data_IF_836407097197
#
_entry.id   IF_836407097197
#
_cell.length_a   1.000
_cell.length_b   1.000
_cell.length_c   1.000
_cell.angle_alpha   90.00
_cell.angle_beta   90.00
_cell.angle_gamma   90.00
#
_symmetry.space_group_name_H-M   'P 1'
#
loop_
_entity.id
_entity.type
_entity.pdbx_description
1 polymer ?
#
# COMPACT_ATOMS: atom_id res chain seq x y z
N UNK A 1 -19.61 -23.20 -16.09
CA UNK A 1 -18.46 -24.05 -15.14
C UNK A 1 -17.84 -22.84 -14.41
N UNK A 2 -18.21 -22.13 -13.43
CA UNK A 2 -17.71 -20.68 -13.31
C UNK A 2 -18.07 -21.11 -11.64
N UNK A 3 -17.05 -21.39 -10.45
CA UNK A 3 -17.49 -21.29 -9.16
C UNK A 3 -16.15 -22.16 -8.32
N UNK A 4 -15.27 -22.06 -8.59
CA UNK A 4 -14.40 -22.81 -7.44
C UNK A 4 -12.80 -22.20 -7.60
N UNK A 5 -12.62 -20.66 -7.80
CA UNK A 5 -11.77 -19.86 -7.06
C UNK A 5 -11.89 -19.84 -5.58
N UNK A 6 -10.73 -20.53 -5.23
CA UNK A 6 -10.80 -20.81 -3.89
C UNK A 6 -10.66 -19.81 -2.43
N UNK A 7 -11.76 -20.32 -1.60
CA UNK A 7 -11.41 -19.45 -0.71
C UNK A 7 -10.44 -19.31 0.40
N UNK A 8 -8.95 -20.06 0.06
CA UNK A 8 -7.97 -20.15 0.39
C UNK A 8 -6.67 -19.16 0.88
N UNK A 9 -7.10 -18.51 -0.35
CA UNK A 9 -6.76 -17.42 -0.23
C UNK A 9 -6.65 -15.85 0.27
N UNK A 10 -7.67 -15.90 1.28
CA UNK A 10 -8.41 -14.96 1.90
C UNK A 10 -8.10 -15.33 3.60
N UNK A 11 -7.99 -16.23 3.46
CA UNK A 11 -7.78 -17.25 5.00
C UNK A 11 -6.36 -16.69 5.34
N UNK A 12 -5.46 -16.31 5.01
CA UNK A 12 -4.05 -16.31 5.70
C UNK A 12 -4.10 -14.78 5.95
N UNK A 13 -4.49 -14.03 5.65
CA UNK A 13 -5.09 -12.54 6.53
C UNK A 13 -5.53 -12.61 8.09
N UNK A 14 -6.68 -13.52 8.04
CA UNK A 14 -6.76 -13.95 8.81
C UNK A 14 -6.38 -14.66 9.91
N UNK A 15 -5.31 -15.64 9.89
CA UNK A 15 -4.35 -16.42 10.42
C UNK A 15 -3.52 -15.80 11.55
N UNK A 16 -3.60 -14.69 10.88
CA UNK A 16 -2.41 -13.30 11.57
C UNK A 16 -2.87 -12.67 12.78
N UNK A 17 -4.14 -12.60 12.84
CA UNK A 17 -4.75 -12.04 14.14
C UNK A 17 -5.75 -13.73 15.03
N UNK A 18 -4.63 -14.49 15.52
CA UNK A 18 -5.48 -15.64 16.10
C UNK A 18 -6.49 -15.51 17.62
N UNK A 19 -6.44 -14.03 18.03
CA UNK A 19 -7.24 -14.31 19.26
C UNK A 19 -8.73 -14.24 19.01
N UNK A 20 -9.19 -15.26 19.06
CA UNK A 20 -10.91 -15.83 19.57
C UNK A 20 -11.69 -14.01 18.67
N UNK A 21 -11.89 -14.93 17.53
CA UNK A 21 -13.87 -13.95 17.35
C UNK A 21 -13.64 -12.81 17.05
N UNK A 22 -12.63 -11.74 17.21
CA UNK A 22 -12.96 -10.78 16.55
C UNK A 22 -12.57 -11.02 14.89
N UNK A 23 -13.54 -10.63 14.28
CA UNK A 23 -13.51 -10.08 12.98
C UNK A 23 -12.32 -8.51 13.56
N UNK A 24 -11.47 -8.61 12.83
CA UNK A 24 -10.98 -7.16 12.65
C UNK A 24 -12.10 -6.16 11.88
N UNK A 25 -12.78 -6.08 13.12
CA UNK A 25 -13.98 -5.26 12.78
C UNK A 25 -14.23 -3.77 12.54
N UNK A 26 -14.36 -3.88 10.97
CA UNK A 26 -13.71 -2.64 10.55
C UNK A 26 -14.86 -1.37 11.14
N UNK A 27 -15.89 -1.99 11.71
CA UNK A 27 -17.25 -0.91 12.73
C UNK A 27 -16.70 -1.00 14.30
N UNK A 28 -14.99 -1.07 14.55
CA UNK A 28 -14.78 -1.10 16.06
C UNK A 28 -13.14 0.06 16.12
N UNK A 29 -12.92 -0.47 14.85
CA UNK A 29 -11.91 1.18 13.86
C UNK A 29 -12.39 2.03 13.11
N UNK A 30 -13.35 2.45 13.51
CA UNK A 30 -13.88 3.92 12.19
C UNK A 30 -12.78 4.72 12.53
N UNK A 31 -12.12 4.93 11.34
CA UNK A 31 -11.08 6.09 11.20
C UNK A 31 -9.49 6.27 12.63
N UNK A 32 -9.41 5.35 12.56
CA UNK A 32 -8.33 5.83 14.21
C UNK A 32 -6.85 5.73 13.78
N UNK A 33 -6.01 6.26 13.26
CA UNK A 33 -4.67 6.70 13.73
C UNK A 33 -4.40 5.51 15.38
N UNK A 34 -4.28 4.34 14.61
CA UNK A 34 -3.56 3.17 15.70
C UNK A 34 -2.19 3.69 16.58
N UNK A 35 -1.89 4.85 17.10
CA UNK A 35 -0.70 4.50 17.77
C UNK A 35 -0.70 3.59 19.61
N UNK A 36 -0.31 2.45 19.96
CA UNK A 36 -0.09 2.24 20.68
C UNK A 36 1.12 1.78 21.62
N UNK A 37 1.19 2.96 22.76
CA UNK A 37 1.89 3.60 23.68
C UNK A 37 2.46 2.54 24.69
N UNK A 38 4.22 2.87 24.52
CA UNK A 38 5.21 2.43 25.30
C UNK A 38 6.37 3.40 25.16
N UNK A 39 6.39 4.05 24.59
CA UNK A 39 7.69 5.44 25.08
C UNK A 39 6.76 6.89 24.29
N UNK A 40 7.15 8.75 24.72
CA UNK A 40 6.50 9.51 24.63
C UNK A 40 5.83 9.69 23.22
N UNK A 41 4.58 10.02 23.70
CA UNK A 41 3.43 9.40 23.07
C UNK A 41 3.47 10.70 21.70
N UNK A 42 3.74 11.58 21.79
CA UNK A 42 4.32 12.52 20.99
C UNK A 42 5.35 12.40 20.35
N UNK A 43 6.30 11.86 20.08
CA UNK A 43 7.55 11.54 19.75
C UNK A 43 6.96 10.63 18.29
N UNK A 44 6.79 9.49 18.79
CA UNK A 44 6.10 8.15 17.62
C UNK A 44 5.45 8.67 16.76
N UNK A 45 4.07 9.69 17.41
CA UNK A 45 2.45 9.95 16.88
C UNK A 45 3.70 11.35 15.55
N UNK A 46 4.83 12.45 16.17
CA UNK A 46 5.27 13.29 15.16
C UNK A 46 6.01 12.26 13.94
N UNK A 47 6.96 11.60 14.45
CA UNK A 47 7.25 10.72 13.54
C UNK A 47 6.58 10.11 12.03
N UNK A 48 5.00 9.08 12.84
CA UNK A 48 4.42 9.02 11.90
C UNK A 48 3.95 10.35 10.97
N UNK A 49 3.12 11.20 11.86
CA UNK A 49 3.35 12.23 10.85
C UNK A 49 4.42 12.96 9.31
N UNK A 50 5.34 12.60 9.87
CA UNK A 50 6.70 13.19 9.41
C UNK A 50 6.69 11.88 8.26
N UNK A 51 6.07 10.85 8.19
CA UNK A 51 6.05 10.01 7.35
C UNK A 51 5.37 9.91 6.49
N UNK A 52 3.94 10.27 7.18
CA UNK A 52 2.56 10.58 5.89
C UNK A 52 2.72 12.03 5.26
N UNK A 53 3.47 12.95 5.89
CA UNK A 53 3.75 14.61 5.21
C UNK A 53 4.60 14.01 3.72
N UNK A 54 5.38 12.81 3.95
CA UNK A 54 6.45 12.65 2.77
C UNK A 54 5.26 11.68 1.81
N UNK A 55 4.89 11.00 2.53
CA UNK A 55 3.94 10.46 1.51
C UNK A 55 2.92 10.85 0.61
N UNK A 56 2.45 12.17 1.16
CA UNK A 56 1.62 13.19 0.68
C UNK A 56 2.21 13.52 -0.39
N UNK A 57 3.67 14.30 -0.10
CA UNK A 57 4.01 15.47 -1.07
C UNK A 57 4.54 14.12 -2.25
N UNK A 58 4.92 13.20 -2.22
CA UNK A 58 4.99 12.26 -3.27
C UNK A 58 4.27 12.62 -4.11
N UNK A 59 2.89 11.73 -3.47
CA UNK A 59 1.81 11.63 -4.50
C UNK A 59 1.24 13.26 -5.29
N UNK A 60 1.10 14.18 -4.11
CA UNK A 60 0.97 15.41 -4.86
C UNK A 60 2.32 15.73 -6.06
N UNK A 61 3.58 16.18 -5.43
CA UNK A 61 4.39 15.55 -6.82
C UNK A 61 4.27 15.18 -8.12
N UNK A 62 3.99 14.00 -8.22
CA UNK A 62 3.91 12.62 -8.84
C UNK A 62 3.22 13.25 -10.23
N UNK A 63 2.82 14.52 -10.59
CA UNK A 63 2.64 15.01 -12.11
C UNK A 63 3.91 15.51 -12.97
N UNK A 64 4.54 16.01 -11.96
CA UNK A 64 5.96 16.57 -11.85
C UNK A 64 6.87 15.80 -11.92
N UNK A 65 7.11 14.95 -11.08
CA UNK A 65 8.51 13.41 -10.71
C UNK A 65 8.38 12.58 -12.03
N UNK A 66 7.22 12.59 -12.62
CA UNK A 66 6.90 11.31 -13.25
C UNK A 66 7.48 11.97 -14.52
N UNK A 67 7.91 13.08 -14.91
CA UNK A 67 8.77 13.77 -15.88
C UNK A 67 10.20 13.84 -16.04
N UNK A 68 10.77 13.46 -14.82
CA UNK A 68 12.31 13.72 -13.99
C UNK A 68 12.99 12.61 -14.79
N UNK A 69 13.58 12.75 -15.90
CA UNK A 69 14.74 11.54 -16.42
C UNK A 69 14.76 10.24 -15.45
N UNK A 70 15.17 10.26 -14.84
CA UNK A 70 15.07 9.17 -13.49
C UNK A 70 13.63 7.98 -13.59
N UNK A 71 12.73 9.08 -13.16
CA UNK A 71 11.64 8.66 -13.48
C UNK A 71 11.02 7.48 -14.60
N UNK A 72 10.87 8.68 -15.79
CA UNK A 72 10.49 8.84 -16.90
C UNK A 72 11.23 7.09 -17.79
N UNK A 73 12.77 7.25 -17.11
CA UNK A 73 13.69 5.92 -18.10
C UNK A 73 12.67 4.51 -17.23
N UNK A 74 12.42 4.40 -16.01
CA UNK A 74 11.73 3.65 -15.32
C UNK A 74 10.32 2.67 -15.87
N UNK A 75 9.32 4.08 -15.92
CA UNK A 75 8.21 4.04 -16.85
C UNK A 75 7.99 3.70 -17.88
N UNK A 76 9.07 4.13 -18.66
CA UNK A 76 9.31 3.78 -20.14
C UNK A 76 9.33 2.33 -20.25
N UNK A 77 10.33 2.07 -19.59
CA UNK A 77 10.69 0.48 -19.35
C UNK A 77 9.45 -0.55 -18.75
N UNK A 78 8.49 0.02 -18.38
CA UNK A 78 7.38 -0.74 -17.33
C UNK A 78 6.20 0.18 -17.59
N UNK A 79 5.47 0.44 -19.06
CA UNK A 79 4.63 1.14 -18.75
C UNK A 79 3.19 1.27 -17.80
N UNK A 80 3.08 -0.07 -17.40
CA UNK A 80 1.96 -0.48 -16.04
C UNK A 80 2.15 0.74 -14.93
N UNK A 81 3.51 0.84 -14.55
CA UNK A 81 3.95 1.26 -12.91
C UNK A 81 2.79 2.24 -13.33
N UNK A 82 2.61 3.05 -14.43
CA UNK A 82 1.39 4.91 -14.71
C UNK A 82 0.36 3.82 -13.64
N UNK A 83 -0.75 2.89 -14.00
CA UNK A 83 -1.53 2.89 -13.42
C UNK A 83 -1.81 2.40 -11.93
N UNK A 84 -0.37 1.52 -11.56
CA UNK A 84 0.14 1.23 -10.29
C UNK A 84 0.19 2.66 -9.58
N UNK A 85 0.95 3.76 -9.95
CA UNK A 85 0.66 5.16 -9.19
C UNK A 85 -0.59 5.86 -9.07
N UNK A 86 -1.38 5.27 -10.23
CA UNK A 86 -2.96 5.82 -9.92
C UNK A 86 -3.33 5.25 -8.21
N UNK A 87 -2.92 3.42 -8.07
CA UNK A 87 -3.78 3.42 -7.41
C UNK A 87 -2.79 3.62 -5.76
N UNK A 88 -1.56 4.19 -6.02
CA UNK A 88 -1.05 4.72 -4.62
C UNK A 88 -1.59 5.98 -4.45
N UNK A 89 -1.49 6.94 -5.20
CA UNK A 89 -2.36 8.21 -5.20
C UNK A 89 -3.88 7.99 -5.10
N UNK A 90 -4.51 6.92 -4.89
CA UNK A 90 -5.82 6.56 -4.38
C UNK A 90 -5.99 6.56 -3.44
N UNK A 91 -5.13 5.63 -2.94
CA UNK A 91 -4.85 5.20 -1.57
C UNK A 91 -4.05 5.80 -0.10
N UNK A 92 -3.22 6.47 -1.26
CA UNK A 92 -1.87 7.14 0.40
C UNK A 92 -1.99 8.32 0.11
N UNK A 93 -2.63 9.24 -0.92
CA UNK A 93 -2.75 10.77 -1.44
C UNK A 93 -2.83 11.70 -0.18
N UNK A 94 -3.87 11.06 0.81
CA UNK A 94 -4.55 11.83 2.18
C UNK A 94 -4.02 11.28 3.56
N UNK A 95 -3.97 11.68 4.40
CA UNK A 95 -4.28 11.42 5.52
C UNK A 95 -4.64 10.49 6.21
N UNK A 96 -4.30 9.19 6.69
CA UNK A 96 -5.14 8.47 7.56
C UNK A 96 -4.69 7.02 7.01
N UNK A 97 -3.59 7.49 5.94
CA UNK A 97 -2.64 5.84 5.20
C UNK A 97 -1.67 5.44 5.96
N UNK A 98 -1.18 5.72 7.55
CA UNK A 98 -0.22 5.17 7.80
C UNK A 98 -0.94 4.72 9.44
N UNK A 99 0.15 4.01 10.09
CA UNK A 99 -0.46 3.09 11.46
C UNK A 99 0.90 2.52 12.16
N UNK A 100 0.70 2.92 13.85
CA UNK A 100 2.09 1.82 14.07
C UNK A 100 1.30 0.66 13.87
N UNK A 101 3.06 -0.62 13.98
CA UNK A 101 2.10 -1.80 14.48
C UNK A 101 2.75 -2.31 15.72
N UNK A 102 1.95 -3.04 16.44
CA UNK A 102 2.49 -3.38 17.81
C UNK A 102 3.86 -4.12 17.56
N UNK A 103 4.70 -3.79 18.88
CA UNK A 103 6.15 -3.96 18.63
C UNK A 103 5.94 -5.58 18.91
N UNK A 104 5.47 -6.46 19.72
CA UNK A 104 5.23 -7.83 19.61
C UNK A 104 5.10 -8.74 18.25
N UNK A 105 4.91 -7.70 17.05
CA UNK A 105 4.28 -8.14 15.60
C UNK A 105 5.31 -9.03 14.82
N UNK A 106 4.72 -9.89 14.83
CA UNK A 106 6.06 -10.55 13.66
C UNK A 106 6.38 -9.81 12.55
N UNK A 107 5.54 -8.82 11.97
CA UNK A 107 6.13 -7.73 10.90
C UNK A 107 6.93 -6.93 11.11
N UNK A 108 7.82 -5.86 10.53
CA UNK A 108 7.79 -4.76 10.81
C UNK A 108 7.33 -3.63 9.98
N UNK A 109 6.87 -4.22 9.14
CA UNK A 109 5.86 -3.20 7.78
C UNK A 109 4.81 -4.40 7.46
N UNK A 110 3.42 -3.65 7.27
CA UNK A 110 2.61 -4.54 6.95
C UNK A 110 1.27 -3.33 5.79
N UNK A 111 1.27 -3.50 4.62
CA UNK A 111 0.52 -2.92 3.97
C UNK A 111 -0.87 -3.78 3.69
N UNK A 112 -2.47 -3.42 4.73
CA UNK A 112 -3.39 -4.38 5.07
C UNK A 112 -4.36 -3.58 3.86
N UNK A 113 -4.90 -4.55 3.26
CA UNK A 113 -5.59 -4.38 1.98
C UNK A 113 -7.12 -4.89 2.56
N UNK A 114 -8.05 -3.70 3.00
CA UNK A 114 -9.01 -3.79 3.54
C UNK A 114 -10.48 -3.56 2.61
N UNK A 115 -11.58 -4.55 3.10
CA UNK A 115 -12.84 -4.98 1.49
C UNK A 115 -12.01 -5.31 0.32
N UNK A 116 -11.15 -6.22 0.21
CA UNK A 116 -11.05 -6.88 -0.92
C UNK A 116 -12.53 -6.94 -2.19
N UNK A 117 -12.02 -7.02 -3.36
CA UNK A 117 -13.14 -6.91 -4.24
C UNK A 117 -12.45 -7.36 -5.58
N UNK A 118 -13.27 -7.70 -6.90
CA UNK A 118 -13.09 -7.97 -8.26
C UNK A 118 -13.71 -6.98 -8.54
N UNK A 119 -13.06 -6.12 -9.42
CA UNK A 119 -13.18 -5.29 -10.61
C UNK A 119 -13.80 -6.45 -11.37
N UNK A 120 -15.30 -6.03 -11.48
CA UNK A 120 -15.97 -6.19 -13.09
C UNK A 120 -15.69 -4.61 -13.65
N UNK A 121 -15.92 -5.38 -15.01
CA UNK A 121 -15.32 -4.95 -16.54
C UNK A 121 -15.77 -3.84 -16.89
N UNK A 122 -16.39 -2.56 -15.75
CA UNK A 122 -17.60 -1.38 -15.88
C UNK A 122 -16.94 -0.68 -15.27
N UNK A 123 -17.59 -0.87 -13.75
CA UNK A 123 -17.50 0.49 -13.06
C UNK A 123 -17.28 0.59 -11.55
N UNK A 124 -16.25 -0.08 -11.30
CA UNK A 124 -15.77 -0.05 -9.73
C UNK A 124 -14.57 -0.06 -9.67
N UNK A 125 -13.33 0.47 -10.69
CA UNK A 125 -12.25 0.75 -10.20
C UNK A 125 -12.12 2.43 -10.94
N UNK A 126 -11.89 2.71 -9.41
CA UNK A 126 -11.85 4.53 -9.32
C UNK A 126 -10.48 4.88 -10.86
N UNK A 127 -10.20 4.49 -11.41
CA UNK A 127 -9.26 4.62 -12.52
C UNK A 127 -10.70 4.98 -13.79
N UNK A 128 -11.08 6.45 -13.69
CA UNK A 128 -12.14 6.57 -14.37
C UNK A 128 -11.09 7.03 -15.89
N UNK A 129 -11.25 6.14 -16.71
CA UNK A 129 -11.52 6.40 -18.15
C UNK A 129 -12.32 5.47 -18.75
N UNK A 130 -13.53 6.83 -19.39
CA UNK A 130 -14.80 6.35 -20.07
C UNK A 130 -14.80 4.96 -20.90
N UNK A 131 -13.39 4.28 -21.43
CA UNK A 131 -14.02 3.47 -22.09
C UNK A 131 -12.68 2.35 -21.56
N UNK A 132 -12.71 1.17 -21.77
CA UNK A 132 -12.34 0.15 -21.50
C UNK A 132 -12.01 -0.35 -19.82
N UNK A 133 -11.72 -1.82 -19.70
CA UNK A 133 -11.64 -2.54 -18.73
C UNK A 133 -10.28 -1.92 -17.83
N UNK A 134 -10.37 -1.60 -16.64
CA UNK A 134 -9.43 -1.45 -16.10
C UNK A 134 -8.41 -2.26 -16.35
N UNK A 135 -6.90 -2.04 -16.62
CA UNK A 135 -6.19 -2.85 -17.05
C UNK A 135 -5.69 -3.96 -15.82
N UNK A 136 -5.77 -5.11 -15.83
CA UNK A 136 -4.56 -5.82 -15.15
C UNK A 136 -3.58 -5.71 -14.91
N UNK A 137 -3.30 -5.05 -13.38
CA UNK A 137 -2.59 -4.18 -13.07
C UNK A 137 -1.78 -5.41 -11.63
N UNK A 138 -0.76 -5.49 -12.38
CA UNK A 138 0.50 -6.55 -11.32
C UNK A 138 -0.10 -7.82 -11.03
N UNK A 139 0.66 -8.07 -9.96
CA UNK A 139 -0.06 -9.72 -9.77
C UNK A 139 -1.31 -10.33 -9.63
N UNK A 140 -2.28 -9.55 -8.62
CA UNK A 140 -3.98 -9.52 -8.56
C UNK A 140 -4.61 -9.00 -9.21
N UNK A 141 -4.23 -8.51 -10.97
CA UNK A 141 -4.29 -8.46 -11.64
C UNK A 141 -5.56 -7.65 -11.91
N UNK A 142 -6.94 -7.96 -11.64
CA UNK A 142 -8.68 -7.67 -11.28
C UNK A 142 -8.77 -7.08 -9.83
N UNK A 143 -8.08 -7.85 -8.78
CA UNK A 143 -8.64 -8.09 -7.55
C UNK A 143 -8.15 -6.13 -7.05
N UNK A 144 -8.65 -5.64 -5.99
CA UNK A 144 -8.75 -4.26 -6.00
C UNK A 144 -9.31 -4.35 -4.29
N UNK A 145 -8.50 -3.26 -3.21
CA UNK A 145 -8.87 -3.02 -1.98
C UNK A 145 -9.72 -1.57 -2.07
N UNK A 146 -10.76 -2.08 -1.46
CA UNK A 146 -11.73 -0.73 -1.21
C UNK A 146 -10.66 0.60 -0.27
N UNK A 147 -9.57 0.30 0.84
CA UNK A 147 -8.69 0.97 1.60
C UNK A 147 -7.67 0.12 1.55
N UNK A 148 -6.07 0.66 1.51
CA UNK A 148 -4.89 0.47 2.54
C UNK A 148 -5.04 1.21 3.63
N UNK A 149 -4.16 0.38 4.45
CA UNK A 149 -3.07 1.01 5.97
C UNK A 149 -2.29 0.19 5.72
N UNK A 150 -1.23 1.58 5.82
CA UNK A 150 0.26 0.70 6.04
C UNK A 150 0.85 0.89 7.82
N UNK A 151 1.23 -0.29 8.01
CA UNK A 151 1.06 -0.16 9.40
C UNK A 151 2.66 -0.45 9.67
N UNK A 152 3.72 0.11 10.58
CA UNK A 152 5.11 0.17 10.93
C UNK A 152 5.37 0.28 11.91
N UNK A 153 6.50 -0.43 12.32
CA UNK A 153 7.20 -0.60 13.41
C UNK A 153 8.24 0.94 13.47
N UNK A 154 7.52 1.83 14.74
CA UNK A 154 8.03 2.81 14.93
C UNK A 154 9.45 3.04 15.70
N UNK A 155 10.07 2.10 16.26
CA UNK A 155 11.19 2.09 16.88
C UNK A 155 12.07 1.55 16.18
N UNK A 156 12.22 1.65 14.79
CA UNK A 156 13.39 1.68 13.95
C UNK A 156 14.60 3.16 13.85
N UNK A 157 15.10 3.13 13.40
CA UNK A 157 15.80 4.52 12.83
C UNK A 157 15.46 5.31 11.96
N UNK A 158 15.25 6.08 11.52
CA UNK A 158 14.70 7.12 10.53
C UNK A 158 14.64 6.57 9.08
N UNK A 159 16.44 5.97 8.64
CA UNK A 159 16.68 5.47 7.29
C UNK A 159 15.49 3.87 7.12
N UNK A 160 15.93 3.29 8.02
CA UNK A 160 15.36 2.04 8.02
C UNK A 160 13.40 1.99 8.25
N UNK A 161 12.98 2.91 8.75
CA UNK A 161 11.18 3.06 8.30
C UNK A 161 11.24 3.69 7.14
N UNK A 162 11.94 4.41 6.87
CA UNK A 162 12.02 5.13 5.31
C UNK A 162 12.02 4.28 4.25
N UNK A 163 13.09 3.05 4.36
CA UNK A 163 13.22 1.72 3.47
C UNK A 163 12.04 0.84 3.72
N UNK A 164 11.39 1.07 4.58
CA UNK A 164 10.67 -0.17 5.09
C UNK A 164 9.13 0.28 4.32
N UNK A 165 8.84 1.62 4.91
CA UNK A 165 7.89 2.21 4.07
C UNK A 165 7.89 2.87 2.91
N UNK A 166 8.82 2.75 1.83
CA UNK A 166 8.88 2.17 0.45
C UNK A 166 8.61 1.40 -0.11
N UNK A 167 9.48 0.31 0.98
CA UNK A 167 8.96 -1.42 0.42
C UNK A 167 7.22 -1.52 0.67
N UNK A 168 6.32 -1.15 1.99
CA UNK A 168 4.82 -1.57 1.55
C UNK A 168 4.48 -0.41 0.86
N UNK A 169 4.92 0.85 0.62
CA UNK A 169 4.21 1.61 -0.81
C UNK A 169 4.67 0.35 -1.94
N UNK A 170 4.86 0.13 -2.38
CA UNK A 170 5.88 -1.16 -3.47
C UNK A 170 4.62 -2.19 -3.78
N UNK A 171 4.14 -2.89 -2.89
CA UNK A 171 2.72 -3.76 -2.75
C UNK A 171 1.26 -2.97 -3.26
N UNK A 172 1.14 -1.55 -2.81
CA UNK A 172 0.02 -1.03 -3.61
C UNK A 172 0.55 -0.54 -5.08
N UNK A 173 1.25 -0.20 -5.12
CA UNK A 173 1.88 0.37 -6.79
C UNK A 173 1.74 -1.23 -7.20
N UNK A 174 2.17 -2.30 -7.09
CA UNK A 174 2.61 -3.99 -7.58
C UNK A 174 0.59 -4.01 -7.62
N UNK A 175 -0.06 -3.74 -7.13
CA UNK A 175 -1.65 -4.26 -6.40
C UNK A 175 -1.26 -5.69 -6.18
N UNK A 176 -0.07 -5.58 -4.63
CA UNK A 176 -0.04 -7.25 -3.74
C UNK A 176 -1.40 -6.99 -3.23
N UNK A 177 -2.43 -7.44 -3.33
CA UNK A 177 -3.70 -7.92 -2.59
C UNK A 177 -4.24 -9.00 -1.92
N UNK A 178 -3.38 -9.94 -2.47
CA UNK A 178 -3.19 -11.22 -1.95
C UNK A 178 -1.83 -11.37 -1.38
N UNK A 179 -1.75 -12.31 0.29
CA UNK A 179 -0.77 -12.03 0.75
C UNK A 179 0.25 -13.09 -0.09
N UNK A 180 1.10 -12.92 -0.01
CA UNK A 180 2.46 -14.14 -0.56
C UNK A 180 4.12 -14.06 0.24
N UNK A 181 4.86 -15.24 0.23
CA UNK A 181 5.74 -15.37 0.94
C UNK A 181 6.75 -14.63 -0.19
N UNK A 182 6.37 -14.84 -1.22
CA UNK A 182 7.65 -14.15 -2.55
C UNK A 182 7.14 -12.84 -3.40
N UNK A 183 7.84 -12.22 -3.53
CA UNK A 183 7.99 -10.91 -3.80
C UNK A 183 8.12 -11.07 -5.38
N UNK A 184 6.67 -10.25 -5.83
CA UNK A 184 6.77 -10.62 -8.12
C UNK A 184 7.60 -9.54 -8.22
N UNK A 185 8.02 -9.80 -10.01
CA UNK A 185 8.63 -8.75 -10.41
C UNK A 185 8.35 -7.65 -10.62
N UNK A 186 6.68 -7.65 -10.33
CA UNK A 186 5.87 -6.35 -10.32
C UNK A 186 6.18 -5.31 -9.15
N UNK A 187 6.27 -6.18 -7.82
CA UNK A 187 7.06 -5.55 -7.05
C UNK A 187 8.10 -5.29 -6.75
N UNK A 188 9.24 -5.74 -7.71
CA UNK A 188 10.47 -5.27 -7.53
C UNK A 188 10.49 -3.72 -8.73
N UNK A 189 9.77 -3.68 -9.67
CA UNK A 189 9.59 -2.48 -10.70
C UNK A 189 8.92 -1.76 -9.60
N UNK A 190 8.11 -1.86 -9.33
CA UNK A 190 7.18 -0.94 -8.11
C UNK A 190 8.49 0.12 -6.94
N UNK A 191 8.55 -1.03 -6.49
CA UNK A 191 9.96 -0.12 -5.39
C UNK A 191 11.22 0.28 -6.12
N UNK A 192 11.72 -0.02 -7.26
CA UNK A 192 12.87 0.78 -7.93
C UNK A 192 12.29 1.72 -8.71
N UNK A 193 10.84 2.03 -8.52
CA UNK A 193 10.24 3.06 -9.05
C UNK A 193 9.61 4.02 -7.77
N UNK A 194 10.20 3.71 -6.43
CA UNK A 194 9.80 4.50 -5.52
C UNK A 194 10.65 5.04 -4.85
N UNK A 195 12.06 4.01 -5.02
CA UNK A 195 13.24 4.86 -4.66
C UNK A 195 13.42 5.71 -5.13
N UNK A 196 13.18 5.63 -6.90
CA UNK A 196 13.63 6.86 -7.42
C UNK A 196 12.74 7.96 -7.10
N UNK A 197 11.57 8.09 -7.30
CA UNK A 197 10.60 8.97 -6.65
C UNK A 197 11.06 9.46 -5.27
N UNK A 198 11.36 8.87 -4.64
CA UNK A 198 11.20 9.36 -2.92
C UNK A 198 12.67 9.99 -2.95
N UNK A 199 13.89 9.61 -3.66
CA UNK A 199 15.36 10.74 -3.76
C UNK A 199 15.40 12.06 -4.33
N UNK A 200 14.26 12.00 -5.59
CA UNK A 200 13.69 13.05 -6.23
C UNK A 200 13.38 14.05 -5.36
N UNK A 201 12.30 13.43 -4.28
CA UNK A 201 11.36 14.38 -3.23
C UNK A 201 12.38 15.26 -1.86
N UNK A 202 13.39 14.57 -1.42
CA UNK A 202 14.12 14.44 -0.67
C UNK A 202 15.82 14.32 -0.58
#
# INVERSE_FOLDING_TARGET
MAARIRKDNLTIYNQVFPEKGLYYNARKYPDTRIVNTHRSHSDMVARLNGLEKKVIRLCSNWPVTRQRPAARAVLEANPWLNAGMLLLLQHHGKEGSLAEIPDNHRFDGLNYPYGVYRCSTANMCGIQSSESMSPEIGVDGRLRAQRRVIYLKLHQNQTAMEALLIHELAHTVANDVTYRTEHSNYFYQAEKLLKVLWKIEN
#
